data_IF_489592049019
#
_entry.id   IF_489592049019
#
_cell.length_a   1.000
_cell.length_b   1.000
_cell.length_c   1.000
_cell.angle_alpha   90.00
_cell.angle_beta   90.00
_cell.angle_gamma   90.00
#
_symmetry.space_group_name_H-M   'P 1'
#
loop_
_entity.id
_entity.type
_entity.pdbx_description
1 polymer ?
#
# COMPACT_ATOMS: atom_id res chain seq x y z
N UNK A 1 22.58 14.83 32.27
CA UNK A 1 21.39 14.12 31.88
C UNK A 1 20.29 14.83 32.44
N UNK A 2 19.54 15.46 31.85
CA UNK A 2 18.44 15.86 32.50
C UNK A 2 17.24 15.37 32.24
N UNK A 3 16.66 15.08 33.38
CA UNK A 3 15.05 14.57 33.71
C UNK A 3 14.17 15.62 33.38
N UNK A 4 13.36 15.56 32.82
CA UNK A 4 11.95 16.51 32.48
C UNK A 4 10.70 16.14 32.59
N UNK A 5 9.92 16.81 33.40
CA UNK A 5 8.56 16.54 33.83
C UNK A 5 7.67 16.26 32.98
N UNK A 6 6.58 16.15 32.18
CA UNK A 6 5.67 16.25 31.05
C UNK A 6 3.84 16.09 31.82
N UNK A 7 3.22 16.72 31.71
CA UNK A 7 1.93 16.65 31.88
C UNK A 7 1.09 16.44 30.77
N UNK A 8 -0.10 16.06 31.44
CA UNK A 8 -0.91 14.88 30.23
C UNK A 8 -2.41 15.77 30.59
N UNK A 9 -2.83 14.85 29.09
CA UNK A 9 -4.45 15.21 28.80
C UNK A 9 -4.30 13.64 28.26
N UNK A 10 -5.33 12.72 28.55
CA UNK A 10 -5.52 11.26 28.30
C UNK A 10 -7.49 10.93 27.79
N UNK A 11 -7.78 10.33 26.66
CA UNK A 11 -8.68 10.07 26.87
C UNK A 11 -8.52 8.11 26.53
N UNK A 12 -9.18 7.51 27.59
CA UNK A 12 -8.81 5.92 27.85
C UNK A 12 -9.58 5.18 27.00
N UNK A 13 -9.41 4.08 26.73
CA UNK A 13 -9.83 2.60 26.83
C UNK A 13 -8.57 2.06 27.42
N UNK A 14 -9.00 1.34 28.90
CA UNK A 14 -8.15 0.25 29.63
C UNK A 14 -7.34 1.49 30.58
N UNK A 15 -8.19 1.46 31.37
CA UNK A 15 -6.95 2.52 32.80
C UNK A 15 -5.54 1.83 33.18
N UNK A 16 -4.89 2.29 32.85
CA UNK A 16 -3.35 2.31 33.54
C UNK A 16 -3.18 2.86 34.64
N UNK A 17 -2.95 2.51 36.24
CA UNK A 17 -3.13 2.81 37.21
C UNK A 17 -1.95 3.85 37.38
N UNK A 18 -1.00 3.96 36.65
CA UNK A 18 0.30 4.70 36.63
C UNK A 18 0.69 5.04 34.79
N UNK A 19 -0.19 5.92 34.52
CA UNK A 19 0.17 6.16 32.98
C UNK A 19 1.09 7.23 32.98
N UNK A 20 1.59 7.99 33.46
CA UNK A 20 2.46 8.89 33.55
C UNK A 20 3.68 8.46 33.64
N UNK A 21 3.74 6.93 34.04
CA UNK A 21 5.41 6.27 33.78
C UNK A 21 5.43 5.21 32.57
N UNK A 22 4.75 5.71 31.44
CA UNK A 22 4.63 4.78 30.28
C UNK A 22 4.71 6.00 29.16
N UNK A 23 5.02 7.50 29.63
CA UNK A 23 5.97 8.43 29.37
C UNK A 23 6.75 9.22 29.54
N UNK A 24 7.38 8.28 30.73
CA UNK A 24 8.74 8.89 31.09
C UNK A 24 10.07 8.52 30.15
N UNK A 25 10.73 9.28 30.10
CA UNK A 25 11.80 9.48 28.97
C UNK A 25 13.03 10.31 29.25
N UNK A 26 14.38 9.72 28.62
CA UNK A 26 15.40 10.62 28.52
C UNK A 26 15.07 11.16 27.10
N UNK A 27 15.31 12.87 27.31
CA UNK A 27 15.80 13.47 25.89
C UNK A 27 16.97 13.50 25.75
N UNK A 28 17.56 13.70 24.50
CA UNK A 28 19.05 13.82 24.26
C UNK A 28 18.91 14.86 23.14
N UNK A 29 19.73 15.93 22.49
CA UNK A 29 19.60 16.49 22.00
C UNK A 29 20.99 16.31 20.84
N UNK A 30 20.88 16.35 19.63
CA UNK A 30 21.97 15.91 18.90
C UNK A 30 22.08 16.89 17.41
N UNK A 31 22.97 17.04 17.08
CA UNK A 31 23.36 17.62 15.97
C UNK A 31 22.12 18.53 15.05
N UNK A 32 21.44 17.19 14.04
CA UNK A 32 20.08 17.39 13.25
C UNK A 32 18.87 16.57 14.22
N UNK A 33 18.73 16.31 15.10
CA UNK A 33 17.43 15.57 15.94
C UNK A 33 17.82 15.84 17.26
N UNK A 34 16.18 15.33 18.12
CA UNK A 34 15.67 15.52 19.36
C UNK A 34 15.65 13.98 19.58
N UNK A 35 16.11 13.12 20.37
CA UNK A 35 15.83 11.87 20.48
C UNK A 35 14.91 11.92 22.08
N UNK A 36 14.51 10.90 21.71
CA UNK A 36 13.50 10.73 23.21
C UNK A 36 12.84 9.25 23.56
N UNK A 37 13.88 8.95 24.68
CA UNK A 37 13.73 7.44 24.71
C UNK A 37 12.08 6.97 25.55
N UNK A 38 11.27 6.16 25.40
CA UNK A 38 10.18 5.58 25.83
C UNK A 38 10.25 4.93 26.41
N UNK A 39 9.40 4.08 27.61
CA UNK A 39 9.05 2.61 28.56
C UNK A 39 8.05 2.28 27.24
N UNK A 40 8.17 0.91 27.50
CA UNK A 40 7.12 0.00 27.44
C UNK A 40 6.83 -0.90 28.20
N UNK A 41 5.45 -1.24 28.56
CA UNK A 41 5.11 -2.48 29.51
C UNK A 41 5.60 -3.58 28.65
N UNK A 42 6.10 -4.60 30.44
CA UNK A 42 6.30 -5.53 29.65
C UNK A 42 5.60 -6.86 29.03
N UNK A 43 6.33 -7.05 27.92
CA UNK A 43 4.97 -8.13 27.19
C UNK A 43 5.62 -9.73 27.44
N UNK A 44 4.41 -11.04 26.98
CA UNK A 44 5.44 -11.98 27.35
C UNK A 44 6.84 -12.24 26.70
N UNK A 45 7.21 -13.32 26.48
CA UNK A 45 8.56 -13.57 26.16
C UNK A 45 8.32 -13.89 24.27
N UNK A 46 6.95 -14.16 24.22
CA UNK A 46 7.14 -14.37 22.85
C UNK A 46 6.47 -13.01 21.95
N UNK A 47 6.35 -12.12 22.59
CA UNK A 47 5.89 -11.01 21.85
C UNK A 47 7.06 -9.55 22.46
N UNK A 48 6.73 -8.73 21.17
CA UNK A 48 6.95 -7.17 20.63
C UNK A 48 6.94 -6.31 21.10
N UNK A 49 6.93 -5.14 20.95
CA UNK A 49 6.09 -3.67 20.55
C UNK A 49 6.31 -3.27 18.98
N UNK A 50 5.61 -3.02 18.72
CA UNK A 50 5.14 -2.46 17.17
C UNK A 50 5.29 -1.11 17.67
N UNK A 51 5.95 -0.27 17.40
CA UNK A 51 5.62 1.50 18.16
C UNK A 51 5.71 1.89 16.76
N UNK A 52 4.75 3.45 16.58
CA UNK A 52 4.48 3.83 15.59
C UNK A 52 4.18 5.37 16.19
N UNK A 53 4.72 6.32 15.44
CA UNK A 53 4.94 8.31 16.03
C UNK A 53 4.11 8.69 14.95
N UNK A 54 3.38 10.06 15.10
CA UNK A 54 2.80 10.96 14.43
C UNK A 54 3.31 12.17 15.52
N UNK A 55 3.53 13.03 15.12
CA UNK A 55 3.26 14.59 15.32
C UNK A 55 1.62 15.18 15.00
N UNK A 56 1.40 15.41 16.48
CA UNK A 56 -0.37 16.24 16.07
C UNK A 56 0.35 17.97 16.05
N UNK A 57 1.31 18.56 16.55
CA UNK A 57 0.98 19.78 16.30
C UNK A 57 2.72 20.45 17.48
N UNK A 58 3.62 21.11 16.60
CA UNK A 58 3.71 20.96 14.93
C UNK A 58 3.71 20.10 14.02
N UNK A 59 3.45 19.74 12.98
CA UNK A 59 3.67 18.96 12.23
C UNK A 59 5.45 18.75 11.98
N UNK A 60 5.58 17.86 12.31
CA UNK A 60 7.13 17.62 12.09
C UNK A 60 7.48 16.18 11.60
N UNK A 61 8.75 16.26 10.67
CA UNK A 61 8.87 14.71 10.75
C UNK A 61 9.03 13.72 11.93
N UNK A 62 8.78 13.27 12.27
CA UNK A 62 9.09 12.09 13.70
C UNK A 62 9.19 10.47 13.26
N UNK A 63 10.04 9.76 13.30
CA UNK A 63 9.56 8.08 13.50
C UNK A 63 10.31 7.40 14.66
N UNK A 64 10.12 6.15 14.35
CA UNK A 64 10.35 5.57 15.74
C UNK A 64 12.03 4.83 14.97
N UNK A 65 12.79 4.83 16.08
CA UNK A 65 14.23 4.57 16.05
C UNK A 65 14.60 3.24 15.40
N UNK A 66 15.29 2.10 15.42
CA UNK A 66 15.51 0.88 14.66
C UNK A 66 15.55 -0.25 15.50
N UNK A 67 15.94 0.06 16.15
CA UNK A 67 15.89 -0.66 18.08
C UNK A 67 14.53 -0.41 18.66
N UNK A 68 13.45 0.36 17.70
CA UNK A 68 11.79 0.62 18.41
C UNK A 68 11.49 0.85 20.09
N UNK A 69 12.89 1.74 20.42
CA UNK A 69 12.56 2.28 21.75
C UNK A 69 12.68 3.45 22.27
N UNK A 70 13.02 4.33 20.82
CA UNK A 70 13.10 5.76 20.71
C UNK A 70 12.17 6.59 19.97
N UNK A 71 11.65 7.58 19.67
CA UNK A 71 11.38 8.55 19.10
C UNK A 71 12.40 9.59 18.62
N UNK A 72 12.24 9.36 17.42
CA UNK A 72 13.49 10.49 16.62
C UNK A 72 12.55 11.57 16.21
N UNK A 73 13.07 13.23 16.20
CA UNK A 73 12.31 13.98 15.78
C UNK A 73 13.67 14.94 15.08
N UNK A 74 13.06 15.37 13.81
CA UNK A 74 14.00 16.07 12.90
C UNK A 74 14.14 17.70 13.25
N UNK A 75 15.38 18.43 13.33
CA UNK A 75 15.37 19.31 13.98
C UNK A 75 14.83 20.26 12.38
N UNK A 76 13.68 21.33 12.41
CA UNK A 76 13.37 21.80 11.29
C UNK A 76 13.88 23.62 11.29
N UNK A 77 14.68 23.91 10.54
CA UNK A 77 15.60 24.83 10.89
C UNK A 77 13.91 26.27 11.10
N UNK A 78 14.55 27.08 11.90
CA UNK A 78 13.53 27.99 12.25
C UNK A 78 12.32 28.19 12.89
N UNK A 79 11.82 26.58 13.77
CA UNK A 79 10.99 26.48 14.33
C UNK A 79 11.39 26.66 16.04
N UNK A 80 10.62 28.32 16.33
CA UNK A 80 10.57 28.34 17.66
C UNK A 80 9.70 27.57 19.43
N UNK A 81 9.37 26.66 18.39
CA UNK A 81 8.30 25.82 19.30
C UNK A 81 9.23 24.70 20.61
N UNK A 82 8.70 25.52 21.72
CA UNK A 82 9.21 25.06 22.94
C UNK A 82 8.57 23.43 23.23
N UNK A 83 7.74 23.09 22.57
CA UNK A 83 6.75 22.13 22.20
C UNK A 83 6.44 20.96 21.36
N UNK A 84 6.31 19.69 21.51
CA UNK A 84 5.46 19.08 20.18
C UNK A 84 4.70 18.29 20.95
N UNK A 85 3.78 18.15 20.12
CA UNK A 85 2.51 17.12 20.79
C UNK A 85 2.50 15.87 19.89
N UNK A 86 2.75 14.71 20.38
CA UNK A 86 3.05 13.02 19.76
C UNK A 86 2.11 12.12 20.26
N UNK A 87 1.51 11.66 19.39
CA UNK A 87 1.15 10.31 19.24
C UNK A 87 1.70 9.16 19.38
N UNK A 88 2.27 8.77 20.22
CA UNK A 88 2.70 6.94 20.12
C UNK A 88 1.52 5.90 19.81
N UNK A 89 1.68 5.17 18.90
CA UNK A 89 0.84 3.95 18.89
C UNK A 89 1.01 2.76 19.01
N UNK A 90 0.87 1.77 20.18
CA UNK A 90 2.04 0.59 20.26
C UNK A 90 0.71 -0.98 19.72
N UNK A 91 1.42 -2.09 19.09
CA UNK A 91 0.76 -2.78 18.96
C UNK A 91 1.85 -3.87 19.40
N UNK A 92 0.95 -4.89 19.90
CA UNK A 92 1.95 -6.15 20.42
C UNK A 92 1.64 -7.10 18.78
N UNK A 93 3.15 -7.73 19.00
CA UNK A 93 2.95 -8.63 17.62
C UNK A 93 3.61 -9.77 17.73
N UNK A 94 4.22 -10.68 17.44
CA UNK A 94 4.87 -11.51 17.46
C UNK A 94 5.95 -11.73 17.42
N UNK A 95 7.02 -11.95 18.31
CA UNK A 95 8.55 -12.25 18.15
C UNK A 95 8.92 -12.50 16.75
N UNK A 96 7.89 -13.52 16.34
CA UNK A 96 8.29 -14.08 14.60
C UNK A 96 8.16 -13.15 13.71
N UNK A 97 7.85 -12.10 13.16
CA UNK A 97 7.26 -10.88 12.82
C UNK A 97 8.76 -10.14 12.33
N UNK A 98 9.83 -10.38 13.67
CA UNK A 98 11.29 -9.88 13.13
C UNK A 98 12.47 -11.17 12.33
N UNK A 99 11.33 -12.15 11.85
CA UNK A 99 12.44 -12.77 11.25
C UNK A 99 11.58 -13.89 10.31
N UNK A 100 10.33 -13.18 9.92
CA UNK A 100 9.17 -13.59 8.53
C UNK A 100 10.13 -12.81 7.66
N UNK A 101 10.07 -12.69 6.53
CA UNK A 101 10.25 -12.00 5.88
C UNK A 101 9.15 -11.78 4.84
N UNK A 102 8.67 -10.60 4.56
CA UNK A 102 7.64 -10.34 3.59
C UNK A 102 6.93 -11.10 2.45
N UNK A 103 7.98 -11.43 1.95
CA UNK A 103 7.74 -12.53 0.77
C UNK A 103 7.55 -13.64 1.10
N UNK A 104 7.67 -14.32 2.33
CA UNK A 104 7.18 -15.65 2.54
C UNK A 104 5.73 -15.42 3.16
N UNK A 105 4.81 -14.24 2.62
CA UNK A 105 3.48 -13.91 3.09
C UNK A 105 2.46 -14.09 1.38
N UNK A 106 1.40 -14.77 1.29
CA UNK A 106 0.77 -14.93 0.43
C UNK A 106 -0.74 -13.79 0.82
N UNK A 107 -1.08 -12.94 0.16
CA UNK A 107 -2.15 -12.02 0.22
C UNK A 107 -2.91 -11.73 -1.52
N UNK A 108 -4.22 -11.67 -1.25
CA UNK A 108 -4.79 -11.41 -1.95
C UNK A 108 -5.58 -9.70 -1.68
N UNK A 109 -5.51 -9.33 -3.65
CA UNK A 109 -6.35 -8.08 -4.02
C UNK A 109 -6.67 -8.36 -4.85
N UNK A 110 -7.29 -7.15 -5.36
CA UNK A 110 -8.48 -7.12 -6.73
C UNK A 110 -7.64 -6.58 -7.77
N UNK A 111 -8.06 -7.33 -8.68
CA UNK A 111 -7.64 -6.39 -10.31
C UNK A 111 -8.88 -5.54 -10.51
N UNK A 112 -8.07 -4.48 -10.80
CA UNK A 112 -9.47 -3.32 -11.44
C UNK A 112 -9.87 -2.45 -10.27
N UNK A 113 -9.06 -2.31 -9.27
CA UNK A 113 -9.70 -2.14 -7.86
C UNK A 113 -10.87 -0.86 -7.77
N UNK A 114 -10.59 -0.04 -8.94
CA UNK A 114 -11.41 0.94 -8.77
C UNK A 114 -12.71 1.19 -9.28
N UNK A 115 -12.48 -0.50 -10.20
CA UNK A 115 -13.82 -0.36 -11.47
C UNK A 115 -15.32 -0.21 -10.83
N UNK A 116 -16.08 0.29 -11.68
CA UNK A 116 -17.51 0.06 -11.25
C UNK A 116 -18.15 -0.11 -12.51
N UNK A 117 -19.45 -1.48 -12.43
CA UNK A 117 -19.67 -1.82 -13.68
C UNK A 117 -20.37 -0.38 -14.45
N UNK A 118 -20.01 -0.89 -15.65
CA UNK A 118 -21.04 0.52 -16.53
C UNK A 118 -22.41 0.14 -17.00
N UNK A 119 -23.22 1.60 -16.74
CA UNK A 119 -24.54 1.65 -16.70
C UNK A 119 -25.18 0.75 -17.60
N UNK A 120 -26.41 0.32 -17.62
CA UNK A 120 -27.20 -0.57 -18.55
C UNK A 120 -27.30 0.19 -19.87
N UNK A 121 -27.70 1.18 -19.61
CA UNK A 121 -27.37 2.30 -21.52
C UNK A 121 -26.42 2.15 -22.07
N UNK A 122 -25.29 2.71 -21.18
CA UNK A 122 -23.73 2.14 -22.05
C UNK A 122 -23.33 0.39 -22.16
N UNK A 123 -24.17 -0.04 -21.14
CA UNK A 123 -23.46 -1.57 -21.72
C UNK A 123 -24.28 -2.22 -22.69
N UNK A 124 -25.05 -1.50 -23.40
CA UNK A 124 -25.71 -1.76 -24.49
C UNK A 124 -25.23 -1.14 -25.69
N UNK A 125 -24.47 -0.24 -25.78
CA UNK A 125 -24.11 0.10 -26.47
C UNK A 125 -22.40 -0.56 -26.97
N UNK A 126 -21.62 -1.25 -25.34
CA UNK A 126 -20.60 -1.32 -25.68
C UNK A 126 -21.16 -3.26 -26.23
N UNK A 127 -22.28 -3.52 -26.17
CA UNK A 127 -22.49 -5.02 -26.40
C UNK A 127 -22.50 -5.44 -27.82
N UNK A 128 -22.82 -3.97 -28.25
CA UNK A 128 -23.36 -3.97 -29.81
C UNK A 128 -21.83 -4.27 -30.66
N UNK A 129 -20.87 -3.59 -30.02
CA UNK A 129 -19.92 -3.33 -31.03
C UNK A 129 -18.74 -4.63 -30.10
N UNK A 130 -18.92 -4.89 -29.10
CA UNK A 130 -17.53 -5.66 -28.43
C UNK A 130 -18.61 -6.50 -27.13
N UNK A 131 -18.88 -7.81 -27.75
CA UNK A 131 -20.22 -8.34 -27.09
C UNK A 131 -19.42 -9.37 -25.98
N UNK A 132 -17.91 -9.53 -26.02
CA UNK A 132 -17.27 -10.53 -25.46
C UNK A 132 -16.65 -9.70 -23.98
N UNK A 133 -15.91 -8.62 -24.92
CA UNK A 133 -15.59 -7.04 -23.46
C UNK A 133 -16.96 -6.69 -22.47
N UNK A 134 -18.22 -6.69 -23.14
CA UNK A 134 -19.13 -6.61 -22.36
C UNK A 134 -19.52 -7.09 -21.01
N UNK A 135 -18.93 -8.51 -21.36
CA UNK A 135 -19.51 -9.57 -20.16
C UNK A 135 -18.89 -9.21 -19.06
N UNK A 136 -17.19 -9.40 -19.74
CA UNK A 136 -15.78 -9.14 -19.10
C UNK A 136 -15.96 -7.99 -17.95
N UNK A 137 -16.60 -6.76 -18.50
CA UNK A 137 -16.44 -5.71 -17.63
C UNK A 137 -18.04 -5.74 -16.93
N UNK A 138 -18.57 -6.82 -16.70
CA UNK A 138 -19.98 -6.52 -16.09
C UNK A 138 -19.81 -7.00 -14.27
N UNK A 139 -18.98 -6.06 -13.73
CA UNK A 139 -18.71 -6.46 -12.11
C UNK A 139 -18.42 -4.95 -11.38
N UNK A 140 -18.59 -4.83 -10.18
CA UNK A 140 -18.10 -3.83 -9.74
C UNK A 140 -17.73 -4.16 -8.41
N UNK A 141 -16.44 -3.33 -7.89
CA UNK A 141 -15.72 -3.73 -6.28
C UNK A 141 -16.20 -2.55 -5.73
N UNK A 142 -16.32 -2.87 -4.47
CA UNK A 142 -16.49 -1.91 -3.20
C UNK A 142 -15.54 -0.70 -3.27
N UNK A 143 -15.53 0.61 -2.58
CA UNK A 143 -14.66 1.35 -2.54
C UNK A 143 -13.07 0.76 -1.65
N UNK A 144 -12.39 1.40 -2.05
CA UNK A 144 -10.95 0.88 -1.52
C UNK A 144 -10.97 0.56 -0.21
N UNK A 145 -11.27 1.38 0.71
CA UNK A 145 -11.22 1.25 2.23
C UNK A 145 -12.35 0.01 2.74
N UNK A 146 -13.94 -0.04 2.03
CA UNK A 146 -14.30 -1.40 2.35
C UNK A 146 -13.78 -2.71 1.65
N UNK A 147 -12.62 -2.80 0.78
CA UNK A 147 -11.78 -3.53 -0.16
C UNK A 147 -11.31 -3.84 1.31
N UNK A 148 -10.48 -3.23 1.98
CA UNK A 148 -9.15 -3.40 2.53
C UNK A 148 -10.36 -3.79 4.04
N UNK A 149 -11.06 -3.23 4.84
CA UNK A 149 -11.70 -3.47 6.62
C UNK A 149 -12.60 -4.58 6.49
N UNK A 150 -13.71 -4.80 5.05
CA UNK A 150 -14.55 -5.77 5.03
C UNK A 150 -14.14 -6.93 4.91
N UNK A 151 -13.26 -7.02 3.25
CA UNK A 151 -13.11 -8.61 2.73
C UNK A 151 -11.55 -8.89 2.81
N UNK A 152 -10.89 -7.66 3.15
CA UNK A 152 -9.22 -8.24 3.91
C UNK A 152 -8.28 -8.04 2.68
N UNK A 153 -8.86 -7.15 1.73
CA UNK A 153 -7.92 -7.47 0.68
C UNK A 153 -6.06 -6.45 0.81
N UNK A 154 -5.18 -6.91 0.62
CA UNK A 154 -3.85 -6.46 0.84
C UNK A 154 -3.60 -6.12 -0.80
N UNK A 155 -4.12 -6.05 -1.50
CA UNK A 155 -3.22 -5.63 -3.06
C UNK A 155 -4.37 -4.52 -3.80
N UNK A 156 -3.73 -3.79 -4.34
CA UNK A 156 -4.55 -3.05 -5.44
C UNK A 156 -4.08 -2.78 -6.84
N UNK A 157 -5.36 -2.95 -7.63
CA UNK A 157 -4.25 -2.45 -9.45
C UNK A 157 -5.31 -1.10 -9.89
N UNK A 158 -4.38 -0.18 -9.94
CA UNK A 158 -4.73 1.17 -10.54
C UNK A 158 -4.72 1.53 -12.34
N UNK A 159 -4.97 1.66 -13.10
CA UNK A 159 -4.63 1.65 -14.25
C UNK A 159 -4.91 3.03 -14.59
N UNK A 160 -4.11 3.70 -14.64
CA UNK A 160 -3.58 4.84 -14.89
C UNK A 160 -3.27 5.92 -16.16
N UNK A 161 -3.94 6.72 -16.35
CA UNK A 161 -3.85 7.84 -17.44
C UNK A 161 -3.91 9.18 -16.80
N UNK A 162 -2.53 9.71 -17.86
CA UNK A 162 -1.87 10.91 -17.33
C UNK A 162 -2.73 12.06 -18.48
N UNK A 163 -3.24 12.78 -17.68
CA UNK A 163 -4.00 14.24 -18.16
C UNK A 163 -3.37 14.82 -17.92
N UNK A 164 -2.63 15.77 -18.96
CA UNK A 164 -1.16 17.26 -18.80
C UNK A 164 -2.30 18.67 -18.45
N UNK A 165 -3.27 18.60 -19.24
CA UNK A 165 -4.57 19.82 -18.96
C UNK A 165 -5.59 19.68 -18.11
N UNK A 166 -5.91 18.30 -17.35
CA UNK A 166 -7.29 18.26 -16.81
C UNK A 166 -8.52 18.34 -18.04
N UNK A 167 -9.60 17.83 -17.30
CA UNK A 167 -10.79 17.78 -18.47
C UNK A 167 -10.79 16.68 -19.40
N UNK A 168 -9.82 15.85 -19.99
CA UNK A 168 -9.77 15.22 -21.08
C UNK A 168 -10.92 13.44 -20.79
N UNK A 169 -10.80 13.57 -19.41
CA UNK A 169 -11.93 12.58 -19.23
C UNK A 169 -12.99 12.60 -18.85
N UNK A 170 -13.61 13.98 -18.74
CA UNK A 170 -14.55 14.49 -17.96
C UNK A 170 -15.55 14.17 -18.31
N UNK A 171 -16.28 14.30 -19.78
CA UNK A 171 -17.42 14.00 -20.70
C UNK A 171 -17.00 12.73 -21.45
N UNK A 172 -17.15 11.37 -20.31
CA UNK A 172 -17.10 10.06 -21.84
C UNK A 172 -18.11 9.51 -22.27
N UNK A 173 -17.46 9.72 -23.73
CA UNK A 173 -18.80 9.45 -25.13
C UNK A 173 -19.42 8.73 -24.86
N UNK A 174 -19.38 7.14 -24.36
CA UNK A 174 -20.46 6.43 -24.29
C UNK A 174 -21.70 7.07 -23.20
N UNK A 175 -21.78 7.58 -22.21
CA UNK A 175 -22.97 8.02 -21.52
C UNK A 175 -23.38 9.39 -22.13
N UNK A 176 -22.52 10.06 -23.01
CA UNK A 176 -23.24 11.40 -24.10
C UNK A 176 -24.45 10.67 -25.11
N UNK A 177 -23.78 9.93 -25.61
CA UNK A 177 -24.46 8.76 -26.44
C UNK A 177 -25.75 8.12 -25.78
N UNK A 178 -25.70 7.49 -24.72
CA UNK A 178 -26.82 7.12 -23.75
C UNK A 178 -28.03 7.59 -23.60
N UNK A 179 -27.26 8.73 -23.31
CA UNK A 179 -27.97 9.68 -22.30
C UNK A 179 -28.46 11.21 -22.85
N UNK A 180 -27.22 11.86 -24.14
CA UNK A 180 -27.61 12.87 -24.71
C UNK A 180 -26.88 14.26 -23.53
N UNK A 181 -27.78 15.37 -23.73
CA UNK A 181 -26.94 16.71 -22.77
C UNK A 181 -27.42 16.40 -21.51
N UNK A 182 -28.33 15.22 -20.92
CA UNK A 182 -28.84 15.14 -19.47
C UNK A 182 -27.93 14.23 -18.74
N UNK A 183 -26.88 13.63 -19.70
CA UNK A 183 -26.34 12.33 -18.79
C UNK A 183 -25.75 12.43 -17.80
N UNK A 184 -25.20 13.88 -16.79
CA UNK A 184 -24.78 13.40 -16.15
C UNK A 184 -25.57 13.11 -14.71
N UNK A 185 -26.85 13.41 -14.96
CA UNK A 185 -27.75 13.05 -13.96
C UNK A 185 -28.28 11.44 -13.95
N UNK A 186 -27.53 10.37 -14.53
CA UNK A 186 -27.34 9.11 -14.27
C UNK A 186 -26.07 8.79 -14.11
N UNK A 187 -25.07 9.48 -13.99
CA UNK A 187 -23.98 9.57 -12.98
C UNK A 187 -23.01 10.57 -11.79
N UNK A 188 -23.65 10.10 -10.54
CA UNK A 188 -23.74 10.42 -9.75
C UNK A 188 -22.57 11.06 -8.83
N UNK A 189 -21.71 9.54 -9.68
CA UNK A 189 -20.68 8.99 -8.50
C UNK A 189 -18.99 9.63 -9.23
N UNK A 190 -19.66 10.44 -10.72
CA UNK A 190 -18.55 10.72 -11.44
C UNK A 190 -18.19 11.92 -11.13
N UNK A 191 -17.16 12.12 -10.62
CA UNK A 191 -16.36 13.40 -10.30
C UNK A 191 -15.53 14.40 -10.76
N UNK A 192 -16.58 14.94 -11.56
CA UNK A 192 -15.93 16.06 -12.59
C UNK A 192 -15.12 17.16 -12.21
N UNK A 193 -15.48 17.30 -10.65
CA UNK A 193 -14.33 18.54 -10.11
C UNK A 193 -12.53 17.55 -10.63
N UNK A 194 -12.60 16.57 -9.84
CA UNK A 194 -11.55 14.96 -9.78
C UNK A 194 -10.77 15.14 -11.23
N UNK A 195 -11.39 14.87 -12.34
CA UNK A 195 -11.73 14.87 -13.51
C UNK A 195 -10.73 16.33 -14.42
N UNK A 196 -11.36 17.27 -14.20
CA UNK A 196 -11.29 18.28 -14.53
C UNK A 196 -9.56 19.28 -14.27
N UNK A 197 -8.86 18.44 -13.36
CA UNK A 197 -7.85 18.74 -12.89
C UNK A 197 -6.82 17.83 -13.48
N UNK A 198 -5.25 18.82 -13.97
CA UNK A 198 -4.43 18.13 -14.12
C UNK A 198 -4.15 16.59 -13.60
N UNK A 199 -3.20 16.02 -13.98
CA UNK A 199 -2.95 14.62 -13.30
C UNK A 199 -3.24 13.47 -13.71
N UNK A 200 -2.96 12.44 -12.91
CA UNK A 200 -3.46 10.67 -13.07
C UNK A 200 -4.59 10.76 -12.67
N UNK A 201 -5.32 9.98 -13.76
CA UNK A 201 -6.65 9.41 -13.60
C UNK A 201 -6.64 8.38 -13.59
N UNK A 202 -7.85 7.82 -12.72
CA UNK A 202 -8.25 6.23 -12.91
C UNK A 202 -9.12 5.75 -13.35
N UNK A 203 -8.85 5.07 -14.12
CA UNK A 203 -10.07 4.87 -15.20
C UNK A 203 -9.56 2.91 -16.26
N UNK A 204 -10.98 2.47 -16.39
CA UNK A 204 -10.51 1.45 -17.49
C UNK A 204 -10.91 1.66 -19.02
N UNK A 205 -11.59 2.44 -19.46
CA UNK A 205 -11.68 2.76 -21.04
C UNK A 205 -12.39 4.09 -20.82
N UNK A 206 -11.75 5.25 -21.01
CA UNK A 206 -12.17 6.56 -20.01
C UNK A 206 -13.64 6.85 -21.24
N UNK A 207 -13.76 6.37 -22.60
CA UNK A 207 -15.24 6.53 -22.94
C UNK A 207 -16.11 5.95 -22.93
N UNK A 208 -15.67 4.39 -22.27
CA UNK A 208 -16.85 3.43 -22.07
C UNK A 208 -17.50 2.80 -21.08
N UNK A 209 -16.15 2.74 -20.52
CA UNK A 209 -15.88 1.98 -19.11
C UNK A 209 -15.46 3.02 -17.88
N UNK A 210 -15.62 4.17 -18.34
CA UNK A 210 -15.08 5.55 -17.21
C UNK A 210 -15.36 5.10 -15.98
N UNK A 211 -16.41 4.57 -15.44
CA UNK A 211 -16.43 4.32 -13.82
C UNK A 211 -15.65 4.60 -12.98
N UNK A 212 -15.52 4.68 -12.23
CA UNK A 212 -14.44 4.71 -10.96
C UNK A 212 -14.76 4.83 -9.47
N UNK A 213 -14.76 4.08 -8.56
CA UNK A 213 -14.93 4.72 -7.16
C UNK A 213 -13.84 5.41 -6.91
N UNK A 214 -12.93 5.57 -7.52
CA UNK A 214 -11.47 6.77 -6.91
C UNK A 214 -11.09 7.34 -8.46
N UNK A 215 -11.83 8.66 -9.00
CA UNK A 215 -11.42 8.91 -9.96
C UNK A 215 -10.21 9.27 -10.35
N UNK A 216 -9.37 9.71 -9.52
CA UNK A 216 -7.66 9.96 -9.38
C UNK A 216 -7.03 9.14 -8.84
N UNK A 217 -5.59 9.04 -8.67
CA UNK A 217 -4.36 8.76 -7.86
C UNK A 217 -4.70 9.35 -6.61
N UNK A 218 -4.54 10.32 -6.75
CA UNK A 218 -4.48 11.33 -5.31
C UNK A 218 -5.60 10.91 -4.65
N UNK A 219 -6.79 10.64 -4.74
CA UNK A 219 -7.82 10.40 -4.11
C UNK A 219 -7.88 8.85 -3.70
N UNK A 220 -7.64 8.32 -4.70
CA UNK A 220 -7.13 6.81 -4.22
C UNK A 220 -6.10 6.08 -3.13
N UNK A 221 -5.06 6.97 -3.44
CA UNK A 221 -4.22 7.04 -2.48
C UNK A 221 -4.72 7.90 -0.70
N UNK A 222 -5.00 8.90 -0.93
CA UNK A 222 -5.71 9.25 0.51
C UNK A 222 -6.89 8.64 1.29
N UNK A 223 -7.44 7.84 0.68
CA UNK A 223 -8.21 7.10 0.50
C UNK A 223 -7.65 6.09 1.47
N UNK A 224 -6.51 5.03 0.76
CA UNK A 224 -6.06 3.74 1.30
C UNK A 224 -4.92 4.58 2.50
N UNK A 225 -4.39 5.60 2.54
CA UNK A 225 -3.85 5.91 3.62
C UNK A 225 -4.40 6.22 4.68
N UNK A 226 -5.45 6.78 4.47
CA UNK A 226 -6.27 7.37 5.64
C UNK A 226 -6.77 6.14 6.63
N UNK A 227 -7.18 4.81 5.58
CA UNK A 227 -7.63 3.67 6.33
C UNK A 227 -6.08 2.75 7.34
N UNK A 228 -4.88 3.30 5.97
CA UNK A 228 -4.35 2.59 7.19
C UNK A 228 -3.12 3.28 7.89
N UNK A 229 -3.36 4.80 8.33
CA UNK A 229 -2.91 5.41 9.63
C UNK A 229 -3.83 5.25 10.62
N UNK A 230 -5.32 4.38 10.54
CA UNK A 230 -6.14 4.30 11.39
C UNK A 230 -6.05 2.44 11.69
N UNK A 231 -5.12 1.80 10.88
CA UNK A 231 -4.95 0.36 11.10
C UNK A 231 -2.76 0.04 10.90
N UNK A 232 -2.72 0.90 11.43
CA UNK A 232 -0.95 0.94 11.14
C UNK A 232 -0.02 -0.59 11.23
N UNK A 233 -0.88 -1.65 11.70
CA UNK A 233 -0.51 -3.22 12.35
C UNK A 233 -0.81 -3.61 10.94
N UNK A 234 -1.09 -3.58 9.54
CA UNK A 234 -1.83 -4.60 8.68
C UNK A 234 -0.77 -4.56 7.85
N UNK A 235 -0.67 -5.83 6.81
CA UNK A 235 0.08 -6.62 6.33
C UNK A 235 0.49 -5.33 5.16
N UNK A 236 1.55 -5.82 4.52
CA UNK A 236 2.13 -4.78 3.43
C UNK A 236 1.42 -4.94 2.08
N UNK A 237 0.99 -3.62 1.61
CA UNK A 237 -0.03 -3.08 1.06
C UNK A 237 0.60 -2.56 -0.48
N UNK A 238 0.28 -4.04 -1.46
CA UNK A 238 1.05 -3.71 -2.60
C UNK A 238 -0.29 -2.73 -3.35
N UNK A 239 0.41 -1.84 -4.04
CA UNK A 239 -0.11 -0.78 -5.19
C UNK A 239 0.37 -1.04 -6.49
N UNK A 240 -0.42 -1.91 -7.29
CA UNK A 240 -0.29 -2.09 -8.54
C UNK A 240 -0.33 -0.97 -9.46
N UNK A 241 0.82 -0.71 -10.47
CA UNK A 241 0.39 0.66 -11.17
C UNK A 241 0.36 0.55 -12.66
N UNK A 242 -0.55 0.19 -13.39
CA UNK A 242 -0.77 0.01 -14.97
C UNK A 242 -0.95 1.54 -15.84
N UNK A 243 0.11 1.87 -16.48
CA UNK A 243 0.01 3.15 -17.00
C UNK A 243 -0.55 2.48 -18.44
N UNK A 244 -1.61 3.63 -18.93
CA UNK A 244 -2.45 3.05 -19.89
C UNK A 244 -2.21 4.41 -21.04
N UNK A 245 -2.44 3.97 -22.29
CA UNK A 245 -2.54 4.96 -23.27
C UNK A 245 -3.83 4.64 -23.87
N UNK A 246 -3.93 6.20 -24.72
CA UNK A 246 -5.42 5.61 -25.48
C UNK A 246 -4.68 6.17 -27.00
N UNK A 247 -5.62 5.51 -28.13
CA UNK A 247 -5.04 5.68 -29.45
C UNK A 247 -4.57 6.89 -30.22
N UNK A 248 -3.67 7.11 -30.74
CA UNK A 248 -3.63 8.16 -31.68
C UNK A 248 -4.72 8.56 -32.29
N UNK A 249 -5.31 9.55 -32.50
CA UNK A 249 -6.21 9.98 -33.39
C UNK A 249 -7.60 10.49 -32.47
N UNK A 250 -7.80 9.65 -30.87
CA UNK A 250 -8.66 9.86 -30.62
C UNK A 250 -9.02 11.46 -29.80
N UNK A 251 -10.21 11.70 -29.20
CA UNK A 251 -10.35 13.02 -28.66
C UNK A 251 -9.33 13.17 -27.39
N UNK A 252 -9.45 12.25 -26.48
CA UNK A 252 -8.99 11.28 -25.43
C UNK A 252 -7.49 11.13 -25.92
N UNK A 253 -6.34 10.98 -26.96
CA UNK A 253 -5.35 10.98 -27.14
C UNK A 253 -4.21 11.32 -25.83
N UNK A 254 -3.75 10.23 -25.36
CA UNK A 254 -2.59 10.17 -23.89
C UNK A 254 -1.87 9.10 -25.08
N UNK A 255 -0.84 9.16 -24.80
CA UNK A 255 0.52 8.67 -25.34
C UNK A 255 1.03 7.51 -24.17
N UNK A 256 1.93 6.23 -24.63
CA UNK A 256 2.92 6.30 -23.87
C UNK A 256 3.80 7.26 -23.03
N UNK A 257 3.70 6.56 -21.37
CA UNK A 257 4.66 6.59 -20.19
C UNK A 257 5.50 6.71 -20.70
N UNK A 258 5.83 8.02 -20.91
CA UNK A 258 8.01 8.43 -20.60
C UNK A 258 8.26 9.30 -19.57
N UNK A 259 9.66 9.45 -19.14
CA UNK A 259 9.90 9.75 -18.12
C UNK A 259 9.14 10.91 -17.31
N UNK A 260 8.82 12.15 -18.59
CA UNK A 260 7.99 13.00 -17.45
C UNK A 260 6.97 12.66 -16.90
N UNK A 261 5.77 11.98 -17.70
CA UNK A 261 5.08 11.44 -17.18
C UNK A 261 5.51 10.55 -15.61
N UNK A 262 6.42 9.58 -15.70
CA UNK A 262 6.52 8.89 -14.35
C UNK A 262 7.10 9.59 -13.09
N UNK A 263 7.92 11.08 -13.49
CA UNK A 263 8.45 11.74 -12.77
C UNK A 263 6.90 12.50 -12.07
N UNK A 264 5.86 12.98 -12.41
CA UNK A 264 4.45 13.31 -12.10
C UNK A 264 3.75 12.38 -11.78
N UNK A 265 3.71 11.12 -11.92
CA UNK A 265 3.49 10.15 -11.29
C UNK A 265 3.82 9.96 -9.87
N UNK A 266 5.07 9.35 -9.70
CA UNK A 266 6.23 9.88 -8.59
C UNK A 266 5.92 10.82 -7.38
N UNK A 267 5.07 12.09 -7.80
CA UNK A 267 5.58 13.13 -7.08
C UNK A 267 4.14 12.98 -6.78
N UNK A 268 3.59 12.77 -7.53
CA UNK A 268 1.70 12.87 -6.81
C UNK A 268 1.41 11.49 -5.57
N UNK A 269 2.17 10.37 -6.03
CA UNK A 269 2.80 9.03 -4.57
C UNK A 269 3.17 10.28 -4.03
N UNK A 270 4.32 10.65 -3.63
CA UNK A 270 5.22 11.54 -2.93
C UNK A 270 4.44 12.46 -2.35
N UNK A 271 3.43 13.29 -2.60
CA UNK A 271 2.95 14.02 -2.08
C UNK A 271 1.78 13.64 -1.13
N UNK A 272 1.07 12.25 -1.14
CA UNK A 272 0.43 12.11 -0.29
C UNK A 272 1.08 10.74 0.60
N UNK A 273 1.93 10.04 0.22
CA UNK A 273 2.57 9.36 1.46
C UNK A 273 4.60 9.76 1.08
N UNK A 274 4.59 9.63 2.06
CA UNK A 274 6.14 9.92 2.77
C UNK A 274 6.95 8.80 2.72
N UNK A 275 8.13 8.84 2.26
CA UNK A 275 9.03 7.43 1.60
C UNK A 275 9.52 6.43 2.75
N UNK A 276 9.20 6.81 4.14
CA UNK A 276 9.02 5.81 5.00
C UNK A 276 7.72 4.78 4.93
N UNK A 277 6.61 5.39 4.35
CA UNK A 277 5.55 4.58 4.49
C UNK A 277 5.80 3.42 3.20
N UNK A 278 6.65 3.87 2.00
CA UNK A 278 6.94 2.64 0.90
C UNK A 278 8.21 2.07 1.33
N UNK A 279 7.87 0.74 1.17
CA UNK A 279 8.95 -0.05 0.50
C UNK A 279 9.44 0.09 -0.39
N UNK A 280 11.13 0.37 -0.83
CA UNK A 280 11.38 0.76 -1.80
C UNK A 280 12.54 -0.04 -2.54
N UNK A 281 12.66 0.07 -3.65
CA UNK A 281 13.85 -1.23 -4.22
C UNK A 281 15.61 -0.42 -3.59
N UNK A 282 15.71 0.96 -3.15
CA UNK A 282 16.68 1.09 -2.56
C UNK A 282 16.81 0.22 -0.97
N UNK A 283 15.82 0.61 -0.39
CA UNK A 283 15.64 -0.25 1.09
C UNK A 283 16.22 -1.57 0.94
N UNK A 284 15.51 -1.98 -0.34
CA UNK A 284 15.72 -3.23 -0.29
C UNK A 284 17.28 -4.30 -0.84
N UNK A 285 17.68 -3.03 -1.70
CA UNK A 285 18.68 -3.40 -1.75
C UNK A 285 20.05 -3.38 -0.68
N UNK A 286 19.57 -2.07 -0.27
CA UNK A 286 20.62 -2.06 0.99
C UNK A 286 21.79 -1.74 0.57
N UNK A 287 23.06 -2.31 0.86
CA UNK A 287 24.18 -2.28 0.39
C UNK A 287 25.13 -3.17 -0.47
N UNK A 288 24.30 -3.87 -1.25
CA UNK A 288 24.54 -4.63 -2.33
C UNK A 288 24.74 -3.70 -3.50
N UNK A 289 25.53 -4.14 -5.22
CA UNK A 289 25.44 -3.54 -5.90
C UNK A 289 24.62 -3.89 -6.71
N UNK A 290 23.42 -4.46 -6.58
CA UNK A 290 22.41 -5.30 -7.63
C UNK A 290 21.52 -5.26 -6.60
N UNK A 291 19.97 -4.83 -7.16
CA UNK A 291 18.74 -5.13 -6.33
C UNK A 291 18.24 -6.52 -6.10
N UNK A 292 19.19 -7.35 -7.53
CA UNK A 292 18.58 -8.74 -8.36
C UNK A 292 19.32 -9.77 -7.01
N UNK A 293 20.86 -9.27 -6.96
CA UNK A 293 21.78 -9.67 -5.75
C UNK A 293 21.06 -9.42 -4.14
N UNK A 294 20.60 -8.38 -4.06
CA UNK A 294 20.13 -8.34 -2.16
C UNK A 294 19.07 -9.48 -2.60
N UNK A 295 18.03 -9.42 -3.04
CA UNK A 295 16.87 -10.32 -2.84
C UNK A 295 17.06 -12.12 -2.68
N UNK A 296 18.39 -12.37 -3.58
CA UNK A 296 19.11 -14.05 -3.98
C UNK A 296 19.61 -14.08 -2.51
N UNK A 297 20.20 -12.83 -1.74
CA UNK A 297 21.49 -13.68 -0.77
C UNK A 297 20.65 -13.07 0.47
N UNK A 298 20.16 -12.00 0.51
CA UNK A 298 19.71 -11.28 1.94
C UNK A 298 18.43 -11.33 2.45
N UNK A 299 17.20 -11.17 0.94
CA UNK A 299 16.40 -11.51 0.97
C UNK A 299 15.34 -10.29 0.84
N UNK A 300 14.17 -10.04 1.25
CA UNK A 300 13.45 -8.98 1.65
C UNK A 300 13.39 -8.34 3.45
N UNK A 301 12.90 -7.23 3.24
CA UNK A 301 12.45 -7.04 4.99
C UNK A 301 11.36 -7.79 5.32
N UNK A 302 11.83 -7.76 6.73
CA UNK A 302 10.87 -8.47 8.21
C UNK A 302 9.57 -8.15 7.96
N UNK A 303 8.57 -8.76 8.15
CA UNK A 303 7.00 -8.52 8.31
C UNK A 303 6.92 -6.68 9.07
N UNK A 304 7.85 -7.34 10.26
CA UNK A 304 7.73 -5.94 11.17
C UNK A 304 8.53 -4.78 10.86
N UNK A 305 9.24 -4.99 9.87
CA UNK A 305 9.68 -3.38 8.87
C UNK A 305 8.42 -3.37 8.02
N UNK A 306 8.11 -4.12 7.69
CA UNK A 306 6.89 -3.97 6.29
C UNK A 306 5.66 -4.07 6.73
N UNK A 307 5.09 -3.68 8.17
CA UNK A 307 3.50 -3.68 8.59
C UNK A 307 3.23 -2.22 8.69
N UNK A 308 1.94 -1.96 8.11
CA UNK A 308 2.01 -0.34 8.14
C UNK A 308 2.00 -0.22 6.55
N UNK A 309 2.95 -0.27 6.11
CA UNK A 309 3.54 0.21 4.81
C UNK A 309 3.04 -0.34 3.13
N UNK A 310 3.67 0.14 2.37
CA UNK A 310 3.28 -0.42 1.30
C UNK A 310 4.26 -0.06 0.03
N UNK A 311 4.09 -1.49 -0.70
CA UNK A 311 4.84 -1.76 -2.32
C UNK A 311 4.04 -1.08 -3.49
N UNK A 312 5.15 0.06 -4.17
CA UNK A 312 4.52 0.11 -5.53
C UNK A 312 5.19 -0.56 -6.44
N UNK A 313 4.65 -1.06 -7.50
CA UNK A 313 4.87 -1.78 -8.47
C UNK A 313 4.85 -1.72 -10.11
N UNK A 314 5.15 -1.30 -11.07
CA UNK A 314 5.04 -1.31 -12.11
C UNK A 314 4.43 -2.60 -13.06
N UNK A 315 3.36 -2.92 -13.72
CA UNK A 315 3.06 -3.90 -14.38
C UNK A 315 3.72 -4.08 -16.09
N UNK A 316 3.55 -2.83 -16.04
CA UNK A 316 4.21 -2.59 -16.99
C UNK A 316 5.38 -3.00 -18.17
N UNK A 317 5.65 -3.07 -19.09
CA UNK A 317 7.28 -3.97 -19.76
C UNK A 317 7.01 -2.97 -20.39
N UNK A 318 8.57 -3.75 -21.50
CA UNK A 318 8.77 -2.59 -22.97
C UNK A 318 9.11 -1.26 -22.94
N UNK A 319 8.14 -0.32 -23.76
CA UNK A 319 8.81 1.14 -23.26
C UNK A 319 8.40 2.09 -22.33
N UNK A 320 7.54 1.65 -21.63
CA UNK A 320 6.97 2.34 -20.12
C UNK A 320 8.35 1.60 -19.33
N UNK A 321 8.87 0.27 -19.46
CA UNK A 321 9.59 -0.19 -18.60
C UNK A 321 10.98 0.67 -18.43
N UNK A 322 11.21 0.91 -19.88
CA UNK A 322 12.81 1.22 -20.81
C UNK A 322 12.04 3.28 -20.07
N UNK A 323 11.59 3.25 -20.38
CA UNK A 323 11.50 4.57 -19.79
C UNK A 323 11.53 5.15 -18.12
N UNK A 324 11.12 3.77 -17.79
CA UNK A 324 11.36 4.04 -16.28
C UNK A 324 12.80 3.84 -15.61
N UNK A 325 13.82 2.63 -16.45
CA UNK A 325 14.84 2.15 -15.96
C UNK A 325 15.90 3.51 -16.66
N UNK A 326 15.36 4.34 -17.77
CA UNK A 326 15.98 5.45 -18.26
C UNK A 326 16.08 6.83 -16.79
N UNK A 327 14.68 6.83 -16.49
CA UNK A 327 14.83 7.69 -15.06
C UNK A 327 15.35 7.55 -14.14
N UNK A 328 15.07 5.84 -14.01
CA UNK A 328 15.83 5.20 -12.64
C UNK A 328 16.93 3.94 -13.07
N UNK A 329 17.71 4.45 -13.19
CA UNK A 329 18.92 2.94 -13.74
C UNK A 329 19.32 2.61 -12.25
N UNK A 330 18.82 0.95 -13.09
CA UNK A 330 18.95 0.16 -12.00
C UNK A 330 18.15 0.20 -10.97
N UNK A 331 16.55 0.96 -10.90
CA UNK A 331 15.91 1.38 -10.00
C UNK A 331 16.25 1.61 -8.61
N UNK A 332 17.54 2.85 -8.66
CA UNK A 332 18.33 3.42 -7.94
C UNK A 332 17.81 4.76 -8.07
N UNK A 333 17.06 5.19 -6.40
CA UNK A 333 16.39 6.67 -5.89
C UNK A 333 14.97 6.09 -6.81
N UNK A 334 14.70 5.30 -7.09
CA UNK A 334 12.92 5.06 -7.55
C UNK A 334 11.87 4.24 -6.37
N UNK A 335 10.55 4.61 -6.52
CA UNK A 335 9.66 4.43 -5.50
C UNK A 335 8.79 3.11 -5.95
N UNK A 336 8.93 2.74 -7.20
CA UNK A 336 8.38 2.02 -7.94
C UNK A 336 9.49 0.20 -8.28
N UNK A 337 9.17 -0.60 -7.83
CA UNK A 337 9.57 -1.80 -8.66
C UNK A 337 9.02 -1.65 -9.81
N UNK A 338 9.78 -2.77 -10.79
CA UNK A 338 9.52 -2.95 -12.39
C UNK A 338 9.16 -4.11 -12.49
N UNK A 339 8.66 -4.70 -13.33
CA UNK A 339 8.57 -5.90 -13.53
C UNK A 339 9.52 -6.03 -14.61
N UNK A 340 10.82 -6.43 -14.52
CA UNK A 340 12.23 -6.52 -15.44
C UNK A 340 12.25 -8.11 -15.64
N UNK A 341 12.71 -8.35 -17.00
CA UNK A 341 13.22 -9.70 -16.25
C UNK A 341 14.23 -10.27 -15.74
N UNK A 342 14.19 -11.84 -15.05
CA UNK A 342 14.73 -12.59 -14.31
C UNK A 342 16.40 -12.23 -14.47
N UNK A 343 17.31 -12.06 -13.33
CA UNK A 343 18.21 -12.49 -13.20
C UNK A 343 19.07 -10.59 -14.08
N UNK A 344 18.02 -9.62 -14.57
CA UNK A 344 18.33 -8.52 -14.42
C UNK A 344 18.89 -7.68 -13.54
N UNK A 345 20.11 -6.97 -12.91
CA UNK A 345 20.34 -5.57 -11.93
C UNK A 345 19.25 -5.26 -10.94
N UNK A 346 18.16 -4.75 -11.46
CA UNK A 346 17.35 -4.68 -10.87
C UNK A 346 15.66 -4.72 -10.70
N UNK A 347 16.01 -6.29 -10.89
CA UNK A 347 14.88 -7.57 -11.47
C UNK A 347 14.46 -8.05 -10.15
N UNK A 348 13.17 -7.75 -9.47
CA UNK A 348 13.32 -8.22 -7.73
C UNK A 348 11.74 -8.48 -7.86
N UNK A 349 10.57 -7.63 -8.61
CA UNK A 349 9.05 -7.92 -8.46
C UNK A 349 8.89 -8.50 -9.74
N UNK A 350 8.48 -9.64 -10.30
CA UNK A 350 8.08 -10.34 -11.17
C UNK A 350 5.83 -10.00 -11.36
N UNK A 351 5.73 -9.58 -12.11
CA UNK A 351 4.34 -9.60 -12.83
C UNK A 351 4.23 -10.91 -13.98
N UNK A 352 3.12 -11.77 -13.47
CA UNK A 352 3.06 -13.24 -14.13
C UNK A 352 1.43 -13.36 -14.41
N UNK A 353 0.78 -13.47 -15.39
CA UNK A 353 -0.46 -13.51 -15.12
C UNK A 353 -1.56 -15.13 -14.94
N UNK A 354 -0.76 -15.84 -15.84
CA UNK A 354 -1.05 -17.29 -15.82
C UNK A 354 -0.57 -18.25 -14.97
N UNK A 355 -0.77 -18.69 -13.54
CA UNK A 355 -0.11 -19.43 -12.93
C UNK A 355 -0.20 -21.00 -13.31
N UNK A 356 -1.11 -21.03 -14.33
CA UNK A 356 -1.52 -22.58 -14.68
C UNK A 356 -0.36 -22.91 -15.62
N UNK A 357 -0.21 -22.16 -16.81
CA UNK A 357 1.14 -22.13 -17.94
C UNK A 357 2.55 -21.99 -17.06
N UNK A 358 2.55 -21.29 -16.00
CA UNK A 358 4.18 -20.66 -15.44
C UNK A 358 4.30 -21.50 -14.01
N UNK A 359 3.42 -22.36 -13.92
CA UNK A 359 3.56 -22.99 -12.22
C UNK A 359 4.76 -22.97 -12.03
N UNK A 360 5.47 -23.74 -12.30
CA UNK A 360 6.62 -24.42 -12.24
C UNK A 360 7.95 -23.18 -11.92
N UNK A 361 8.18 -22.16 -13.27
CA UNK A 361 8.93 -21.33 -12.98
C UNK A 361 8.01 -19.67 -11.81
N UNK A 362 7.02 -19.89 -11.57
CA UNK A 362 6.74 -19.07 -10.97
C UNK A 362 7.30 -19.62 -9.16
N UNK A 363 7.47 -20.76 -8.88
CA UNK A 363 7.93 -21.91 -7.90
C UNK A 363 9.04 -21.37 -7.73
N UNK A 364 9.85 -21.58 -8.84
CA UNK A 364 11.45 -21.61 -9.14
C UNK A 364 11.85 -20.22 -8.60
N UNK A 365 11.32 -19.04 -9.44
CA UNK A 365 11.72 -17.72 -9.11
C UNK A 365 11.03 -17.36 -7.39
N UNK A 366 10.23 -18.05 -7.07
CA UNK A 366 10.12 -17.29 -5.93
C UNK A 366 11.46 -18.08 -5.01
N UNK A 367 11.81 -19.19 -4.71
CA UNK A 367 12.47 -20.08 -4.39
C UNK A 367 14.16 -19.15 -4.34
N UNK A 368 13.97 -18.57 -5.48
CA UNK A 368 15.21 -17.39 -5.47
C UNK A 368 15.21 -16.14 -5.10
N UNK A 369 13.66 -15.80 -4.64
CA UNK A 369 13.67 -14.27 -3.32
C UNK A 369 12.76 -13.54 -4.13
N UNK A 370 12.06 -13.72 -5.71
CA UNK A 370 11.89 -12.69 -6.33
C UNK A 370 10.01 -12.57 -5.80
N UNK A 371 9.63 -11.17 -5.39
CA UNK A 371 8.70 -11.10 -5.45
C UNK A 371 7.29 -11.27 -6.76
N UNK A 372 5.98 -11.80 -6.83
CA UNK A 372 5.81 -11.71 -7.97
C UNK A 372 4.55 -11.87 -7.56
N UNK A 373 3.41 -10.95 -8.57
CA UNK A 373 2.11 -10.70 -8.90
C UNK A 373 1.53 -11.97 -10.09
N UNK A 374 0.60 -12.36 -9.13
CA UNK A 374 -0.44 -13.98 -10.19
C UNK A 374 -2.08 -13.09 -9.90
N UNK A 375 -2.63 -14.16 -10.96
CA UNK A 375 -4.27 -13.97 -11.42
C UNK A 375 -4.81 -15.27 -10.42
N UNK A 376 -5.71 -15.32 -9.99
CA UNK A 376 -6.69 -16.54 -9.48
C UNK A 376 -7.59 -16.52 -10.73
N UNK A 377 -7.67 -15.57 -11.25
CA UNK A 377 -9.07 -15.68 -12.38
C UNK A 377 -8.66 -15.10 -13.21
N UNK A 378 -9.65 -14.63 -14.53
CA UNK A 378 -9.07 -13.94 -16.10
C UNK A 378 -10.76 -14.47 -16.58
N UNK A 379 -10.82 -13.20 -17.06
CA UNK A 379 -11.65 -12.27 -18.05
C UNK A 379 -13.57 -12.99 -17.48
N UNK A 380 -13.61 -12.86 -16.41
CA UNK A 380 -15.18 -13.84 -15.55
C UNK A 380 -15.32 -15.24 -16.19
N UNK A 381 -14.26 -16.13 -17.02
CA UNK A 381 -14.63 -17.39 -17.24
C UNK A 381 -14.46 -18.52 -15.94
N UNK A 382 -13.68 -18.66 -15.05
CA UNK A 382 -13.86 -18.90 -14.12
C UNK A 382 -14.78 -18.88 -12.79
N UNK A 383 -15.93 -17.66 -13.19
CA UNK A 383 -16.99 -17.44 -12.08
C UNK A 383 -18.12 -18.15 -12.80
N UNK A 384 -17.86 -17.78 -14.35
CA UNK A 384 -19.19 -18.53 -15.05
C UNK A 384 -18.79 -20.02 -14.99
N UNK A 385 -17.99 -20.29 -14.47
CA UNK A 385 -18.07 -21.82 -14.95
C UNK A 385 -17.95 -22.33 -13.56
N UNK A 386 -17.68 -21.69 -12.30
CA UNK A 386 -17.15 -22.25 -10.64
C UNK A 386 -15.85 -22.98 -11.51
N UNK A 387 -15.20 -22.78 -11.93
CA UNK A 387 -13.53 -23.42 -12.44
C UNK A 387 -12.76 -22.79 -11.69
N UNK A 388 -12.52 -23.37 -10.41
CA UNK A 388 -11.08 -22.68 -9.45
C UNK A 388 -9.71 -23.39 -9.44
N UNK A 389 -9.28 -24.02 -10.81
CA UNK A 389 -8.22 -24.45 -10.96
C UNK A 389 -7.41 -23.55 -11.42
N UNK A 390 -7.35 -21.96 -11.58
CA UNK A 390 -6.68 -21.14 -12.06
C UNK A 390 -5.97 -20.67 -10.23
N UNK A 391 -7.18 -20.52 -9.24
CA UNK A 391 -6.80 -19.88 -8.43
C UNK A 391 -5.64 -20.86 -7.66
N UNK A 392 -6.27 -22.30 -7.43
CA UNK A 392 -5.56 -23.15 -7.06
C UNK A 392 -4.31 -23.40 -7.56
N UNK A 393 -4.33 -23.17 -8.84
CA UNK A 393 -2.30 -23.06 -9.58
C UNK A 393 -2.03 -21.41 -8.63
N UNK A 394 -2.06 -19.84 -8.59
CA UNK A 394 -1.55 -19.35 -8.28
C UNK A 394 -1.50 -19.21 -6.49
N UNK A 395 -1.97 -19.82 -5.75
CA UNK A 395 -1.98 -20.82 -4.23
C UNK A 395 -0.94 -21.67 -4.03
N UNK A 396 -1.06 -22.07 -4.96
CA UNK A 396 0.27 -23.65 -4.92
C UNK A 396 1.77 -23.25 -5.26
N UNK A 397 1.73 -22.14 -6.42
CA UNK A 397 2.79 -21.56 -6.91
C UNK A 397 3.87 -21.07 -6.05
N UNK A 398 3.31 -20.10 -4.87
CA UNK A 398 3.84 -19.69 -3.67
C UNK A 398 4.02 -17.88 -4.01
N UNK A 399 3.17 -17.90 -5.13
CA UNK A 399 2.98 -16.34 -5.49
C UNK A 399 2.53 -14.91 -4.25
N UNK A 400 3.29 -14.15 -3.89
CA UNK A 400 2.91 -13.50 -2.70
C UNK A 400 1.11 -12.06 -2.54
N UNK A 401 1.20 -12.11 -4.16
CA UNK A 401 0.16 -11.25 -4.07
C UNK A 401 -0.81 -11.42 -5.73
N UNK A 402 -2.02 -11.80 -5.14
CA UNK A 402 -2.87 -12.75 -6.16
C UNK A 402 -3.83 -12.17 -6.44
N UNK A 403 -4.11 -11.59 -7.50
CA UNK A 403 -5.51 -10.88 -8.11
C UNK A 403 -6.49 -11.64 -8.65
N UNK A 404 -7.62 -11.17 -8.15
CA UNK A 404 -8.96 -12.02 -8.90
C UNK A 404 -9.92 -10.35 -9.05
N UNK A 405 -10.85 -10.59 -9.54
CA UNK A 405 -12.23 -9.69 -10.06
C UNK A 405 -12.89 -10.05 -9.36
N UNK A 406 -13.27 -11.59 -8.38
CA UNK A 406 -14.37 -12.01 -7.40
C UNK A 406 -13.74 -12.48 -6.21
N UNK A 407 -13.07 -11.18 -5.75
CA UNK A 407 -13.16 -11.15 -4.07
C UNK A 407 -14.44 -12.26 -2.87
N UNK A 408 -14.82 -12.99 -2.36
CA UNK A 408 -15.33 -12.98 -1.42
C UNK A 408 -16.28 -12.17 -0.93
N UNK A 409 -17.64 -11.33 -1.42
CA UNK A 409 -18.28 -11.05 -0.75
C UNK A 409 -19.06 -11.94 0.80
N UNK A 410 -19.19 -11.00 1.64
CA UNK A 410 -19.58 -11.42 3.47
C UNK A 410 -21.46 -11.96 2.87
N UNK A 411 -21.80 -11.77 2.23
CA UNK A 411 -22.85 -11.60 1.69
C UNK A 411 -23.62 -12.79 0.97
N UNK A 412 -22.75 -13.18 -0.43
CA UNK A 412 -23.19 -14.50 -0.84
C UNK A 412 -21.65 -15.41 -1.02
N UNK A 413 -21.71 -16.39 -0.66
CA UNK A 413 -20.70 -17.94 -0.67
C UNK A 413 -21.20 -18.43 -1.99
N UNK A 414 -22.20 -18.60 -2.25
CA UNK A 414 -22.98 -19.55 -3.72
C UNK A 414 -21.60 -19.35 -4.63
N UNK A 415 -21.57 -17.96 -5.08
CA UNK A 415 -21.17 -17.72 -6.23
C UNK A 415 -19.41 -18.18 -6.39
N UNK A 416 -18.68 -17.96 -7.40
CA UNK A 416 -17.47 -18.26 -7.64
C UNK A 416 -16.93 -17.12 -6.90
N UNK A 417 -15.84 -17.48 -5.99
CA UNK A 417 -14.97 -16.81 -5.10
C UNK A 417 -13.87 -16.94 -4.43
N UNK A 418 -12.70 -15.67 -4.39
CA UNK A 418 -11.61 -15.49 -4.53
C UNK A 418 -11.07 -15.36 -2.71
N UNK A 419 -10.84 -16.33 -1.86
CA UNK A 419 -10.57 -15.62 -0.23
C UNK A 419 -9.82 -16.93 0.20
N UNK A 420 -9.25 -16.32 1.38
CA UNK A 420 -8.14 -17.50 1.93
C UNK A 420 -9.83 -18.09 2.54
N UNK A 421 -8.90 -20.07 3.23
CA UNK A 421 -9.85 -20.68 4.49
C UNK A 421 -9.88 -19.64 5.72
N UNK A 422 -11.28 -20.05 5.91
CA UNK A 422 -11.23 -19.14 7.24
C UNK A 422 -11.72 -17.86 7.63
N UNK A 423 -11.56 -16.83 6.70
CA UNK A 423 -11.56 -15.44 6.61
C UNK A 423 -10.22 -15.30 7.06
N UNK A 424 -8.84 -15.52 6.50
CA UNK A 424 -8.05 -14.77 7.06
C UNK A 424 -7.43 -13.60 5.96
N UNK A 425 -7.00 -13.05 6.28
CA UNK A 425 -6.28 -11.89 5.83
C UNK A 425 -5.00 -12.21 4.89
N UNK A 426 -4.43 -12.70 5.45
CA UNK A 426 -3.20 -13.47 4.55
C UNK A 426 -2.60 -14.60 5.10
N UNK A 427 -1.58 -15.66 4.47
CA UNK A 427 -1.45 -16.64 4.72
C UNK A 427 0.32 -16.91 4.60
N UNK A 428 0.75 -17.91 5.13
CA UNK A 428 2.22 -18.48 5.39
C UNK A 428 2.78 -18.62 3.77
N UNK A 429 3.49 -18.51 3.39
CA UNK A 429 3.72 -19.09 2.09
C UNK A 429 4.12 -20.41 2.05
N UNK A 430 3.45 -21.45 1.32
CA UNK A 430 3.40 -22.96 1.13
C UNK A 430 4.83 -23.24 0.48
N UNK A 431 5.63 -22.50 0.12
CA UNK A 431 6.93 -23.04 -0.46
C UNK A 431 8.33 -23.02 0.76
N UNK A 432 8.17 -22.26 1.97
CA UNK A 432 8.67 -21.87 2.33
C UNK A 432 8.91 -22.66 3.31
N UNK A 433 9.48 -23.60 4.26
CA UNK A 433 9.48 -24.33 5.12
C UNK A 433 8.96 -23.57 6.83
N UNK A 434 8.15 -23.22 7.21
CA UNK A 434 7.55 -22.75 9.04
C UNK A 434 7.32 -23.59 9.77
N UNK A 435 7.75 -23.07 11.40
CA UNK A 435 7.53 -24.22 12.08
C UNK A 435 6.15 -23.98 12.77
N UNK A 436 5.60 -25.38 13.20
CA UNK A 436 4.24 -25.65 13.47
C UNK A 436 3.51 -24.43 14.46
N UNK A 437 4.35 -24.09 14.97
CA UNK A 437 4.04 -22.73 16.15
C UNK A 437 3.72 -21.61 14.98
N UNK A 438 3.80 -21.46 14.25
CA UNK A 438 4.17 -19.93 13.25
C UNK A 438 2.81 -20.21 12.55
N UNK A 439 2.47 -21.58 12.10
CA UNK A 439 1.77 -21.89 10.61
C UNK A 439 0.12 -21.41 11.82
N UNK A 440 0.04 -21.80 13.21
CA UNK A 440 -1.18 -21.44 14.49
C UNK A 440 -1.49 -20.02 14.44
N UNK A 441 -0.41 -19.00 13.78
CA UNK A 441 -0.65 -17.42 14.34
C UNK A 441 -1.18 -17.13 13.17
N UNK A 442 -2.34 -16.29 13.16
CA UNK A 442 -2.95 -15.29 12.50
C UNK A 442 -2.47 -14.29 12.32
N UNK A 443 -1.86 -13.81 10.71
CA UNK A 443 -0.67 -12.70 10.48
C UNK A 443 -1.06 -11.46 10.70
N UNK A 444 -2.52 -11.34 10.99
CA UNK A 444 -3.40 -9.72 11.27
C UNK A 444 -4.50 -10.41 11.27
N UNK A 445 -5.23 -9.71 12.28
CA UNK A 445 -6.29 -9.53 13.42
C UNK A 445 -7.34 -8.23 12.39
N UNK A 446 -8.50 -8.39 12.30
CA UNK A 446 -9.07 -7.40 12.05
C UNK A 446 -9.46 -6.54 13.02
N UNK A 447 -9.23 -6.94 14.37
CA UNK A 447 -9.44 -5.81 15.45
C UNK A 447 -7.74 -6.24 16.69
N UNK A 448 -7.15 -5.26 16.28
CA UNK A 448 -5.37 -5.98 17.57
C UNK A 448 -5.75 -5.23 18.51
N UNK A 449 -5.41 -5.13 19.50
CA UNK A 449 -5.59 -4.38 20.92
C UNK A 449 -3.97 -3.04 20.86
N UNK A 450 -4.55 -1.81 20.92
CA UNK A 450 -3.07 -0.87 21.05
C UNK A 450 -3.62 -0.20 22.08
N UNK A 451 -1.87 0.10 22.50
CA UNK A 451 -1.99 0.83 23.72
C UNK A 451 -1.51 2.14 22.82
N UNK A 452 -2.46 3.51 23.06
CA UNK A 452 -1.65 4.87 21.99
C UNK A 452 -1.17 5.51 23.82
N UNK A 453 -0.83 6.39 23.49
CA UNK A 453 -0.31 7.57 24.27
C UNK A 453 0.01 8.67 23.20
N UNK A 454 -1.02 9.97 23.81
CA UNK A 454 -1.00 11.10 23.36
C UNK A 454 -0.19 12.12 24.46
N UNK A 455 0.89 13.05 23.94
CA UNK A 455 1.71 13.55 25.14
C UNK A 455 2.23 14.63 24.51
N UNK A 456 2.86 15.71 25.43
CA UNK A 456 3.08 17.03 24.93
C UNK A 456 4.34 16.73 25.31
N UNK A 457 5.95 17.09 24.46
CA UNK A 457 7.51 17.13 24.75
C UNK A 457 7.92 18.02 25.07
N UNK A 458 8.33 18.97 25.91
CA UNK A 458 8.83 20.15 25.66
C UNK A 458 10.02 20.04 25.41
N UNK A 459 10.69 20.61 24.43
CA UNK A 459 11.83 21.13 24.09
C UNK A 459 12.66 21.91 24.64
N UNK A 460 14.34 21.83 25.85
CA UNK A 460 14.57 22.07 26.33
C UNK A 460 14.90 23.50 25.71
N UNK A 461 15.02 24.86 26.21
CA UNK A 461 15.95 25.57 25.82
C UNK A 461 17.40 25.85 25.84
N UNK A 462 18.10 26.37 25.24
CA UNK A 462 19.69 26.36 25.16
C UNK A 462 20.73 27.24 26.54
N UNK A 463 19.78 27.70 27.20
CA UNK A 463 19.80 28.50 28.21
C UNK A 463 20.14 28.08 29.40
N UNK A 464 20.33 26.90 30.11
CA UNK A 464 20.70 26.11 31.26
C UNK A 464 22.15 26.05 31.14
N UNK A 465 22.93 26.99 31.12
CA UNK A 465 24.13 26.68 31.55
C UNK A 465 23.90 25.94 32.96
N UNK A 466 24.59 25.14 33.23
CA UNK A 466 25.51 24.51 34.66
C UNK A 466 24.71 25.52 35.15
N UNK A 467 23.90 24.87 36.78
CA UNK A 467 23.46 24.93 37.97
C UNK A 467 23.11 23.83 38.57
N UNK A 468 24.58 22.94 39.35
CA UNK A 468 24.16 22.18 40.40
C UNK A 468 22.70 22.59 41.07
N UNK A 469 21.68 22.26 40.80
CA UNK A 469 20.86 22.21 42.31
C UNK A 469 20.24 20.96 42.09
N UNK A 470 20.26 20.19 43.39
CA UNK A 470 20.05 19.19 44.18
C UNK A 470 18.13 19.15 44.58
N UNK A 471 17.19 17.99 44.47
CA UNK A 471 15.76 17.48 44.48
C UNK A 471 14.43 18.92 44.29
N UNK A 472 13.50 18.51 44.56
CA UNK A 472 12.64 17.03 44.88
C UNK A 472 12.09 16.48 43.64
#
# INVERSE_FOLDING_TARGET
MHRLLIFCLLSFSICYSKSSELIKGTFIEVKSNFIYSFKSPQLDSNKVWLNRVQSISPKMPVWISDDGRKIVINKVSNSPNKSIQLTLQSYKTDKTDKFLALNEIQLIGTHNSYHIAPHSSVMQLIRKVMPSQADAIKYSHRPLTEQLELIGMRKFELDIFHDNKGGVYSQPLGAIMAHGIQWKGNYPELDESALNKPGMKVLHFPNFDFRSNTPNLMKALKEIDTWSRKNLYHLPIMILIETKKTNDGSPTASGIFGIKDFVELENEIKSILSLSRIITPDEVRGKFKTLNKAIRTKGWPSLYKSRGRFIFALDNQGKELDSYLKLHPQLKGAILFASSPPGRPESAFLKINDPIKNHSMIKEKISQGYLIRTRADSDLAQAKNMDYKQMKKAFSSGAQYISTDFPADVTNKETYNVSWPEGKIGRLNPIFKHSKKMSEISLEYKRSPKLIRVFELKIPNKQSKSNNVSQQ
#
